data_IF_519886891869
#
_entry.id   IF_519886891869
#
_cell.length_a   1.000
_cell.length_b   1.000
_cell.length_c   1.000
_cell.angle_alpha   90.00
_cell.angle_beta   90.00
_cell.angle_gamma   90.00
#
_symmetry.space_group_name_H-M   'P 1'
#
loop_
_entity.id
_entity.type
_entity.pdbx_description
1 polymer ?
#
# COMPACT_ATOMS: atom_id res chain seq x y z
N UNK A 1 16.44 3.77 2.39
CA UNK A 1 17.78 3.34 1.61
C UNK A 1 18.19 1.83 1.54
N UNK A 2 18.18 1.29 0.40
CA UNK A 2 18.83 0.31 0.33
C UNK A 2 19.69 -0.24 -0.76
N UNK A 3 20.58 0.24 -0.43
CA UNK A 3 22.17 -0.06 -1.01
C UNK A 3 22.84 1.24 -1.30
N UNK A 4 22.71 2.37 -0.72
CA UNK A 4 23.56 3.36 -0.41
C UNK A 4 23.18 4.19 -1.71
N UNK A 5 22.31 4.27 -2.09
CA UNK A 5 21.56 5.39 -2.52
C UNK A 5 21.10 6.47 -2.13
N UNK A 6 20.68 7.86 -2.34
CA UNK A 6 20.69 9.26 -1.39
C UNK A 6 19.31 9.35 -1.38
N UNK A 7 18.33 8.97 -1.96
CA UNK A 7 16.59 8.97 -1.97
C UNK A 7 16.35 7.40 -1.48
N UNK A 8 15.15 7.96 -0.47
CA UNK A 8 14.69 6.73 0.02
C UNK A 8 14.10 6.25 -1.15
N UNK A 9 13.78 4.58 -1.37
CA UNK A 9 13.27 3.49 -1.30
C UNK A 9 11.57 3.35 -1.41
N UNK A 10 11.66 3.86 0.31
CA UNK A 10 10.33 3.72 0.02
C UNK A 10 10.41 4.97 1.77
N UNK A 11 9.60 5.97 1.19
CA UNK A 11 9.36 7.28 2.00
C UNK A 11 7.60 7.30 2.22
N UNK A 12 7.00 7.29 3.61
CA UNK A 12 5.45 7.81 3.55
C UNK A 12 4.99 7.87 4.77
N UNK A 13 4.15 8.26 5.30
CA UNK A 13 3.27 8.40 6.14
C UNK A 13 3.54 6.88 7.55
N UNK A 14 4.17 6.70 8.58
CA UNK A 14 4.29 5.53 9.22
C UNK A 14 2.87 5.09 9.36
N UNK A 15 1.87 4.66 9.52
CA UNK A 15 0.22 4.16 9.51
C UNK A 15 -0.15 3.92 8.45
N UNK A 16 0.17 4.75 7.47
CA UNK A 16 -0.55 4.43 5.85
C UNK A 16 0.62 3.57 5.11
N UNK A 17 1.76 3.41 5.66
CA UNK A 17 2.42 2.50 5.19
C UNK A 17 2.36 0.72 6.10
N UNK A 18 1.50 1.10 6.94
CA UNK A 18 1.12 -0.22 8.09
C UNK A 18 -0.47 -0.20 7.84
N UNK A 19 -1.16 0.40 6.87
CA UNK A 19 -2.12 0.11 6.22
C UNK A 19 -3.18 1.03 7.01
N UNK A 20 -2.80 1.76 8.32
CA UNK A 20 -3.93 2.63 8.92
C UNK A 20 -3.43 3.73 8.44
N UNK A 21 -4.98 4.44 7.50
CA UNK A 21 -5.66 5.48 7.38
C UNK A 21 -6.05 6.15 8.55
N UNK A 22 -6.72 7.43 8.18
CA UNK A 22 -7.35 7.91 9.38
C UNK A 22 -6.80 8.60 11.09
N UNK A 23 -5.46 7.60 11.10
CA UNK A 23 -5.13 7.38 12.82
C UNK A 23 -6.38 6.61 13.29
N UNK A 24 -6.84 5.93 13.04
CA UNK A 24 -7.84 4.79 13.44
C UNK A 24 -7.11 3.66 14.30
N UNK A 25 -8.10 3.64 15.01
CA UNK A 25 -7.19 3.26 16.70
C UNK A 25 -8.24 1.98 16.85
N UNK A 26 -8.90 1.10 15.88
CA UNK A 26 -9.91 0.06 16.03
C UNK A 26 -8.85 -1.36 16.34
N UNK A 27 -7.61 -1.47 16.56
CA UNK A 27 -6.81 -2.30 17.20
C UNK A 27 -7.66 -3.42 18.21
N UNK A 28 -7.58 -4.73 18.44
CA UNK A 28 -6.46 -5.41 17.49
C UNK A 28 -6.90 -5.80 16.10
N UNK A 29 -6.14 -5.89 14.73
CA UNK A 29 -6.38 -6.80 13.52
C UNK A 29 -4.92 -7.32 12.85
N UNK A 30 -5.03 -8.54 12.53
CA UNK A 30 -4.21 -9.34 11.92
C UNK A 30 -4.13 -9.25 10.54
N UNK A 31 -3.32 -9.40 9.59
CA UNK A 31 -3.26 -10.20 8.65
C UNK A 31 -1.77 -11.02 8.58
N UNK A 32 -1.43 -11.46 7.08
CA UNK A 32 -0.32 -12.77 7.26
C UNK A 32 1.33 -11.51 7.17
N UNK A 33 1.03 -10.21 6.72
CA UNK A 33 2.00 -9.37 6.31
C UNK A 33 2.29 -8.30 7.27
N UNK A 34 0.99 -7.33 8.25
CA UNK A 34 1.23 -6.60 8.74
C UNK A 34 -0.22 -6.59 9.58
N UNK A 35 -0.09 -6.26 10.88
CA UNK A 35 -0.65 -6.39 11.56
C UNK A 35 -0.53 -5.09 12.71
N UNK A 36 -2.50 -4.41 13.26
CA UNK A 36 -1.80 -3.84 14.51
C UNK A 36 -2.49 -4.42 15.71
N UNK A 37 -1.42 -4.44 16.77
CA UNK A 37 -1.09 -5.20 17.64
C UNK A 37 -1.66 -4.86 19.21
N UNK A 38 -1.45 -3.81 19.01
CA UNK A 38 -2.00 -2.40 20.16
C UNK A 38 -2.36 -1.01 20.62
N UNK A 39 -2.73 -0.66 21.47
CA UNK A 39 -3.09 0.58 21.37
C UNK A 39 -2.06 1.22 22.71
N UNK A 40 -1.68 2.98 22.33
CA UNK A 40 -2.04 3.88 21.21
C UNK A 40 -1.03 3.04 20.06
N UNK A 41 -0.38 2.18 20.37
CA UNK A 41 0.71 2.04 18.96
C UNK A 41 1.29 0.47 19.12
N UNK A 42 1.68 0.24 18.06
CA UNK A 42 1.98 -0.96 18.00
C UNK A 42 1.79 -1.99 16.51
N UNK A 43 2.69 -1.72 15.64
CA UNK A 43 2.07 -2.38 14.66
C UNK A 43 3.61 -2.82 14.12
N UNK A 44 3.60 -4.17 12.89
CA UNK A 44 4.92 -4.35 12.43
C UNK A 44 4.21 -4.93 11.06
N UNK A 45 5.16 -4.99 9.99
CA UNK A 45 5.63 -5.60 8.77
C UNK A 45 6.13 -7.03 8.75
N UNK A 46 5.99 -7.41 7.41
CA UNK A 46 7.06 -8.51 7.12
C UNK A 46 7.44 -8.29 5.82
N UNK A 47 7.88 -7.09 5.44
CA UNK A 47 7.68 -7.09 4.39
C UNK A 47 9.38 -7.77 4.13
N UNK A 48 9.62 -8.80 2.73
CA UNK A 48 10.93 -9.12 2.53
C UNK A 48 11.23 -8.24 1.48
N UNK A 49 12.55 -7.13 2.17
CA UNK A 49 12.84 -5.75 1.53
C UNK A 49 13.90 -6.17 0.96
N UNK A 50 14.32 -6.32 -0.17
CA UNK A 50 15.86 -6.50 -0.64
C UNK A 50 16.72 -5.47 -0.46
N UNK A 51 18.14 -5.50 -0.11
CA UNK A 51 19.25 -4.81 -0.01
C UNK A 51 20.47 -5.61 -0.46
N UNK A 52 21.49 -4.57 -1.15
CA UNK A 52 22.46 -4.75 -1.62
C UNK A 52 23.75 -4.72 -0.77
N UNK A 53 24.03 -3.69 -0.16
CA UNK A 53 24.99 -3.13 0.33
C UNK A 53 24.81 -2.75 2.02
N UNK A 54 23.96 -2.28 1.92
CA UNK A 54 23.57 -1.40 3.48
C UNK A 54 21.86 -0.92 3.21
N UNK A 55 21.28 -1.13 4.22
CA UNK A 55 19.80 -0.31 4.83
C UNK A 55 19.94 0.63 6.06
N UNK A 56 19.36 1.66 5.28
CA UNK A 56 18.86 3.25 5.93
C UNK A 56 17.75 2.99 6.74
N UNK A 57 16.99 2.86 7.63
CA UNK A 57 15.84 3.28 7.96
C UNK A 57 15.96 4.61 9.18
N UNK A 58 15.27 5.55 8.27
CA UNK A 58 15.05 7.07 9.04
C UNK A 58 13.54 7.21 9.76
N UNK A 59 13.17 7.41 10.64
CA UNK A 59 12.06 7.87 11.67
C UNK A 59 12.42 9.23 11.77
N UNK A 60 11.37 10.20 12.02
CA UNK A 60 11.03 11.80 11.62
C UNK A 60 9.90 12.07 12.35
N UNK A 61 9.74 12.93 12.90
CA UNK A 61 8.79 13.37 13.58
C UNK A 61 8.02 14.21 12.67
N UNK A 62 7.38 14.83 13.00
CA UNK A 62 6.48 15.77 12.59
C UNK A 62 6.74 17.27 12.70
N UNK A 63 7.33 18.18 11.87
CA UNK A 63 7.00 19.69 12.61
C UNK A 63 6.50 20.44 13.88
N UNK A 64 6.69 20.77 15.26
CA UNK A 64 5.84 21.23 15.84
C UNK A 64 5.77 20.04 17.03
N UNK A 65 6.25 18.95 16.80
CA UNK A 65 5.88 17.84 17.55
C UNK A 65 7.04 17.90 19.07
N UNK A 66 6.15 17.66 20.16
CA UNK A 66 7.14 18.11 21.16
C UNK A 66 8.57 17.10 21.25
N UNK A 67 9.18 17.33 21.78
CA UNK A 67 11.10 16.95 21.76
C UNK A 67 10.96 15.58 23.20
N UNK A 68 11.72 14.45 22.74
CA UNK A 68 11.85 13.69 23.91
C UNK A 68 10.69 12.40 23.49
N UNK A 69 9.81 12.15 22.80
CA UNK A 69 8.98 11.14 22.08
C UNK A 69 9.57 9.63 22.47
N UNK A 70 9.53 8.72 23.13
CA UNK A 70 9.70 7.54 22.85
C UNK A 70 9.49 6.78 21.64
N UNK A 71 10.55 6.26 21.05
CA UNK A 71 10.30 5.21 19.70
C UNK A 71 10.48 4.25 19.54
N UNK A 72 10.03 3.04 19.78
CA UNK A 72 10.52 1.20 19.89
C UNK A 72 10.32 1.17 18.68
N UNK A 73 11.65 0.49 18.13
CA UNK A 73 11.48 -0.26 16.58
C UNK A 73 12.54 -1.79 16.67
N UNK A 74 11.70 -2.51 15.89
CA UNK A 74 12.65 -4.02 15.61
C UNK A 74 13.01 -4.36 14.86
N UNK A 75 13.98 -4.18 14.20
CA UNK A 75 14.17 -4.14 12.69
C UNK A 75 15.16 -6.14 12.83
N UNK A 76 14.21 -6.69 11.57
CA UNK A 76 15.13 -7.79 11.55
C UNK A 76 15.77 -8.04 9.76
N UNK A 77 16.82 -8.52 9.67
CA UNK A 77 17.33 -9.04 8.79
C UNK A 77 18.12 -10.32 8.34
N UNK A 78 18.45 -10.74 7.38
CA UNK A 78 19.40 -11.62 6.79
C UNK A 78 19.88 -11.41 6.00
N UNK A 79 21.44 -11.77 5.74
CA UNK A 79 22.09 -11.58 4.44
C UNK A 79 22.33 -13.08 3.44
N UNK A 80 22.14 -13.09 2.19
CA UNK A 80 22.26 -14.16 1.45
C UNK A 80 21.17 -14.84 1.47
N UNK A 81 19.93 -14.40 1.60
CA UNK A 81 18.79 -15.24 1.28
C UNK A 81 17.72 -14.89 0.41
N UNK A 82 17.49 -15.91 -0.49
CA UNK A 82 16.87 -15.30 -1.55
C UNK A 82 15.60 -15.27 -1.49
N UNK A 83 15.23 -13.85 -2.02
CA UNK A 83 14.01 -13.68 -1.90
C UNK A 83 12.82 -14.46 -3.25
N UNK A 84 12.13 -14.72 -2.50
CA UNK A 84 10.65 -14.76 -3.62
C UNK A 84 9.41 -13.97 -3.70
N UNK A 85 8.84 -13.95 -4.59
CA UNK A 85 7.46 -13.18 -4.64
C UNK A 85 6.44 -14.29 -5.31
N UNK A 86 5.31 -14.85 -4.75
CA UNK A 86 4.88 -15.98 -5.31
C UNK A 86 5.83 -17.48 -5.09
N UNK A 87 5.84 -18.25 -6.22
CA UNK A 87 6.89 -18.81 -6.89
C UNK A 87 8.05 -18.26 -8.02
N UNK A 88 8.28 -16.82 -7.83
CA UNK A 88 9.15 -16.38 -8.34
C UNK A 88 10.28 -15.84 -7.82
N UNK A 89 11.64 -16.21 -8.12
CA UNK A 89 12.95 -15.67 -7.56
C UNK A 89 12.98 -15.13 -8.02
N UNK A 90 12.99 -13.37 -7.17
CA UNK A 90 13.60 -12.35 -7.61
C UNK A 90 15.13 -12.07 -8.31
N UNK A 91 15.25 -11.53 -9.16
CA UNK A 91 17.10 -11.08 -9.60
C UNK A 91 17.67 -10.01 -8.33
N UNK A 92 18.72 -10.58 -8.31
CA UNK A 92 19.59 -9.92 -7.30
C UNK A 92 19.70 -8.61 -7.60
N UNK A 93 19.12 -7.88 -8.70
CA UNK A 93 19.02 -6.67 -8.83
C UNK A 93 17.73 -6.26 -8.36
N UNK A 94 16.34 -6.99 -8.30
CA UNK A 94 15.19 -6.19 -7.58
C UNK A 94 15.56 -5.41 -6.56
N UNK A 95 14.68 -4.32 -6.11
CA UNK A 95 14.01 -3.22 -5.15
C UNK A 95 12.95 -3.46 -4.89
N UNK A 96 12.48 -3.31 -3.66
CA UNK A 96 11.16 -3.10 -3.33
C UNK A 96 10.92 -1.27 -3.15
N UNK A 97 10.12 -0.44 -4.47
CA UNK A 97 10.25 0.53 -3.99
C UNK A 97 9.02 0.98 -3.94
N UNK A 98 8.51 2.27 -3.31
CA UNK A 98 7.41 2.74 -3.39
C UNK A 98 6.78 3.98 -3.94
N UNK A 99 5.36 3.94 -4.86
CA UNK A 99 5.11 4.95 -5.80
C UNK A 99 3.92 5.73 -5.41
N UNK A 100 3.73 7.18 -5.07
CA UNK A 100 2.57 7.61 -3.95
C UNK A 100 1.87 8.80 -5.03
N UNK A 101 0.58 9.23 -4.49
CA UNK A 101 -0.37 10.12 -5.00
C UNK A 101 -0.70 10.27 -3.56
N UNK A 102 -0.19 11.56 -2.79
CA UNK A 102 -1.12 12.04 -1.64
C UNK A 102 -1.54 13.58 -2.08
N UNK A 103 -2.51 13.92 -1.21
CA UNK A 103 -3.14 15.34 -1.58
C UNK A 103 -3.59 15.44 -2.56
N UNK A 104 -4.05 14.64 -3.76
CA UNK A 104 -4.79 14.51 -4.50
C UNK A 104 -6.38 14.73 -4.65
N UNK A 105 -7.29 15.32 -5.61
CA UNK A 105 -8.34 15.60 -5.60
C UNK A 105 -8.68 15.42 -6.94
N UNK A 106 -9.86 14.74 -7.27
CA UNK A 106 -10.52 14.36 -8.45
C UNK A 106 -12.11 14.77 -8.34
N UNK A 107 -12.50 15.19 -9.91
CA UNK A 107 -13.78 15.04 -10.07
C UNK A 107 -14.95 13.75 -10.20
N UNK A 108 -16.00 13.84 -9.89
CA UNK A 108 -16.53 12.40 -10.45
C UNK A 108 -16.53 11.87 -12.34
N UNK A 109 -16.00 10.64 -11.93
CA UNK A 109 -15.73 10.25 -13.86
C UNK A 109 -14.17 10.53 -14.14
N UNK A 110 -13.89 11.57 -13.24
CA UNK A 110 -12.08 11.63 -13.55
C UNK A 110 -12.05 10.15 -13.57
N UNK A 111 -10.46 10.22 -14.66
CA UNK A 111 -9.36 9.31 -14.77
C UNK A 111 -7.99 9.90 -14.07
N UNK A 112 -7.24 9.57 -13.03
CA UNK A 112 -6.04 9.62 -12.68
C UNK A 112 -5.13 8.65 -12.60
N UNK A 113 -3.83 8.70 -12.76
CA UNK A 113 -2.84 7.95 -12.40
C UNK A 113 -2.05 7.57 -10.95
N UNK A 114 -2.40 6.44 -10.27
CA UNK A 114 -1.73 6.06 -8.90
C UNK A 114 -0.68 5.94 -8.88
N UNK A 115 0.03 5.64 -10.42
CA UNK A 115 1.34 5.38 -10.66
C UNK A 115 1.73 5.12 -12.24
N UNK A 116 3.14 5.90 -12.56
CA UNK A 116 3.56 5.92 -13.87
C UNK A 116 4.34 5.73 -13.99
N UNK A 117 5.35 4.15 -14.51
CA UNK A 117 6.75 3.79 -14.46
C UNK A 117 7.35 3.41 -15.31
N UNK A 118 8.12 3.88 -16.27
CA UNK A 118 8.70 3.31 -17.08
C UNK A 118 10.38 2.64 -17.12
N UNK A 119 10.28 1.36 -15.90
CA UNK A 119 10.62 0.17 -15.59
C UNK A 119 10.14 -1.36 -15.52
N UNK A 120 10.96 -1.83 -15.30
CA UNK A 120 10.41 -3.50 -15.34
C UNK A 120 10.28 -4.10 -14.00
N UNK A 121 8.93 -4.72 -13.66
CA UNK A 121 8.84 -5.13 -12.03
C UNK A 121 7.51 -6.13 -11.71
N UNK A 122 7.20 -5.76 -10.24
CA UNK A 122 6.42 -6.82 -9.87
C UNK A 122 4.90 -5.49 -9.08
N UNK A 123 3.72 -6.03 -9.59
CA UNK A 123 3.01 -4.92 -8.47
C UNK A 123 2.93 -5.80 -7.25
N UNK A 124 3.67 -5.15 -5.92
CA UNK A 124 3.56 -5.80 -4.87
C UNK A 124 2.44 -5.53 -4.22
N UNK A 125 1.77 -4.71 -3.69
CA UNK A 125 0.97 -3.77 -2.91
C UNK A 125 0.17 -3.01 -3.23
N UNK A 126 -0.90 -2.09 -3.32
CA UNK A 126 -1.73 -1.49 -3.67
C UNK A 126 -2.35 -0.89 -2.14
N UNK A 127 -2.29 0.04 -1.80
CA UNK A 127 -3.48 0.89 -0.30
C UNK A 127 -3.55 1.98 -0.84
N UNK A 128 -5.01 2.28 -0.84
CA UNK A 128 -5.92 3.38 -0.45
C UNK A 128 -6.59 3.93 0.36
N UNK A 129 -6.24 5.07 0.95
CA UNK A 129 -6.35 5.79 1.31
C UNK A 129 -7.35 6.66 1.29
N UNK A 130 -8.78 7.72 1.19
CA UNK A 130 -9.43 8.44 0.33
C UNK A 130 -10.94 8.55 1.21
N UNK A 131 -11.21 9.55 0.71
CA UNK A 131 -12.33 10.14 1.29
C UNK A 131 -13.14 10.95 0.80
N UNK A 132 -14.66 11.14 0.64
CA UNK A 132 -15.37 11.76 -0.34
C UNK A 132 -16.96 12.00 0.40
N UNK A 133 -17.76 13.00 0.10
CA UNK A 133 -19.13 13.08 0.81
C UNK A 133 -20.25 12.16 0.78
N UNK A 134 -19.65 11.05 -0.20
CA UNK A 134 -20.49 9.79 -0.55
C UNK A 134 -19.83 8.85 -1.04
N UNK A 135 -20.14 7.63 -0.72
CA UNK A 135 -19.67 5.88 -1.10
C UNK A 135 -19.73 5.95 -2.79
N UNK A 136 -20.23 6.74 -3.26
CA UNK A 136 -20.18 6.32 -4.71
C UNK A 136 -18.80 6.33 -5.18
N UNK A 137 -17.77 7.23 -4.87
CA UNK A 137 -16.37 6.98 -4.94
C UNK A 137 -15.33 5.57 -4.99
N UNK A 138 -16.52 4.40 -4.15
CA UNK A 138 -16.16 3.26 -4.67
C UNK A 138 -16.54 2.17 -5.81
N UNK A 139 -17.65 2.89 -6.53
CA UNK A 139 -17.45 2.73 -8.13
C UNK A 139 -16.74 2.87 -9.34
N UNK A 140 -15.04 3.62 -8.85
CA UNK A 140 -14.25 3.55 -9.41
C UNK A 140 -13.20 2.48 -10.02
N UNK A 141 -13.25 2.15 -11.01
CA UNK A 141 -12.41 0.38 -11.41
C UNK A 141 -11.21 1.11 -11.52
N UNK A 142 -10.51 -0.12 -10.68
CA UNK A 142 -8.92 0.02 -11.51
C UNK A 142 -8.29 -1.03 -12.11
N UNK A 143 -7.30 -0.35 -13.05
CA UNK A 143 -6.80 -0.67 -14.15
C UNK A 143 -5.53 -0.66 -14.64
N UNK A 144 -4.65 -1.47 -15.07
CA UNK A 144 -3.33 -1.80 -15.51
C UNK A 144 -2.83 -1.37 -16.62
N UNK A 145 -2.34 -0.08 -17.50
CA UNK A 145 -1.63 -0.68 -18.93
C UNK A 145 -0.32 -0.90 -18.27
N UNK A 146 0.18 -2.27 -19.01
CA UNK A 146 1.22 -2.73 -19.10
C UNK A 146 2.20 -2.63 -20.44
N UNK A 147 3.62 -2.58 -20.11
CA UNK A 147 4.52 -2.36 -21.10
C UNK A 147 4.01 -1.76 -23.07
N UNK A 148 3.52 -0.21 -22.26
CA UNK A 148 2.74 0.09 -23.15
C UNK A 148 1.82 -0.07 -24.13
N UNK A 149 0.93 -1.27 -23.71
CA UNK A 149 -0.50 -1.69 -24.25
C UNK A 149 -1.15 -0.67 -23.93
N UNK A 150 -2.54 -0.34 -25.20
CA UNK A 150 -3.23 0.45 -24.91
C UNK A 150 -4.75 -0.10 -24.25
N UNK A 151 -4.48 -1.66 -24.36
CA UNK A 151 -5.90 -2.01 -23.88
C UNK A 151 -5.30 -2.55 -22.47
N UNK A 152 -5.96 -2.13 -21.09
CA UNK A 152 -5.98 -2.84 -19.87
C UNK A 152 -6.03 -4.03 -19.43
N UNK A 153 -5.31 -4.36 -18.41
CA UNK A 153 -5.67 -5.42 -17.53
C UNK A 153 -6.20 -4.74 -16.85
N UNK A 154 -8.14 -4.80 -16.58
CA UNK A 154 -8.71 -4.52 -15.96
C UNK A 154 -9.09 -5.65 -14.45
N UNK A 155 -7.99 -4.64 -13.45
CA UNK A 155 -8.42 -5.64 -12.05
C UNK A 155 -9.41 -5.63 -11.19
N UNK A 156 -10.57 -4.51 -11.94
CA UNK A 156 -11.71 -4.47 -10.87
C UNK A 156 -12.61 -4.36 -11.59
N UNK A 157 -14.18 -4.27 -10.87
CA UNK A 157 -15.60 -3.66 -11.53
C UNK A 157 -15.70 -2.30 -10.97
N UNK A 158 -15.18 -2.47 -9.73
CA UNK A 158 -15.51 -1.42 -8.59
C UNK A 158 -13.98 -1.56 -7.79
N UNK A 159 -14.25 0.12 -6.91
CA UNK A 159 -12.63 -0.14 -5.90
C UNK A 159 -12.99 -0.77 -4.83
N UNK A 160 -14.47 -1.29 -4.17
CA UNK A 160 -14.43 -2.25 -3.41
C UNK A 160 -14.52 -3.48 -4.18
N UNK A 161 -14.79 -3.70 -5.08
CA UNK A 161 -14.48 -5.31 -5.63
C UNK A 161 -12.91 -5.33 -5.69
N UNK A 162 -12.26 -4.35 -5.90
CA UNK A 162 -10.47 -4.39 -6.13
C UNK A 162 -10.07 -4.70 -4.83
N UNK A 163 -10.76 -4.22 -3.09
CA UNK A 163 -9.96 -4.81 -2.16
C UNK A 163 -10.65 -5.81 -1.70
N UNK A 164 -11.68 -6.52 -2.53
CA UNK A 164 -12.89 -7.86 -2.33
C UNK A 164 -13.56 -7.82 -1.19
N UNK A 165 -14.14 -6.47 -1.41
CA UNK A 165 -15.39 -6.05 -0.73
C UNK A 165 -16.51 -6.21 -1.71
N UNK A 166 -17.80 -6.16 -1.16
CA UNK A 166 -19.10 -6.30 -2.40
C UNK A 166 -19.78 -4.69 -1.24
N UNK A 167 -20.90 -4.42 -2.21
CA UNK A 167 -22.01 -3.59 -2.43
C UNK A 167 -21.84 -2.38 -0.86
N UNK A 168 -20.46 -1.78 -1.47
CA UNK A 168 -19.57 -0.28 -0.84
C UNK A 168 -19.33 -0.94 0.70
N UNK A 169 -19.07 -2.04 0.41
CA UNK A 169 -18.10 -2.45 2.19
C UNK A 169 -18.99 -2.78 3.05
N UNK A 170 -20.68 -3.24 3.06
CA UNK A 170 -21.27 -2.90 4.19
C UNK A 170 -21.55 -4.04 5.09
N UNK A 171 -20.85 -5.11 5.07
CA UNK A 171 -20.23 -5.96 6.08
C UNK A 171 -19.09 -5.63 7.04
N UNK A 172 -18.59 -4.59 7.16
CA UNK A 172 -17.57 -3.93 8.48
C UNK A 172 -16.44 -4.23 7.85
N UNK A 173 -15.49 -3.78 8.71
CA UNK A 173 -14.14 -3.68 9.17
C UNK A 173 -13.57 -5.71 8.69
N UNK A 174 -12.62 -5.74 7.81
CA UNK A 174 -12.39 -7.20 7.67
C UNK A 174 -11.02 -6.89 6.94
N UNK A 175 -10.15 -8.41 7.80
CA UNK A 175 -8.75 -8.44 7.54
C UNK A 175 -8.26 -10.12 6.65
N UNK A 176 -7.97 -9.75 5.68
CA UNK A 176 -7.33 -11.10 4.92
C UNK A 176 -5.70 -11.14 4.69
N UNK A 177 -5.21 -12.70 4.08
CA UNK A 177 -3.99 -12.46 3.46
C UNK A 177 -4.00 -11.84 2.25
N UNK A 178 -4.71 -11.53 1.21
CA UNK A 178 -4.53 -10.81 0.12
C UNK A 178 -5.33 -9.26 0.48
N UNK A 179 -6.33 -9.21 0.96
CA UNK A 179 -6.91 -7.79 1.21
C UNK A 179 -7.76 -7.59 2.48
N UNK A 180 -7.67 -6.46 2.85
CA UNK A 180 -8.44 -5.56 3.96
C UNK A 180 -8.75 -4.12 4.08
N UNK A 181 -9.97 -3.87 4.89
CA UNK A 181 -10.24 -3.10 4.94
C UNK A 181 -9.91 -2.46 6.27
N UNK A 182 -9.51 -1.58 7.06
CA UNK A 182 -8.78 -1.47 8.36
C UNK A 182 -9.88 -0.38 8.72
N UNK A 183 -10.43 1.13 8.51
CA UNK A 183 -11.29 2.13 8.98
C UNK A 183 -12.89 1.92 7.62
N UNK A 184 -13.86 2.21 8.23
CA UNK A 184 -14.85 2.76 6.86
C UNK A 184 -16.00 3.91 8.23
N UNK A 185 -15.51 4.96 7.82
CA UNK A 185 -16.80 6.04 7.91
C UNK A 185 -17.75 6.11 6.57
N UNK A 186 -18.93 5.77 6.87
CA UNK A 186 -20.04 5.92 6.10
C UNK A 186 -21.19 7.18 6.53
N UNK A 187 -20.48 8.18 7.43
CA UNK A 187 -21.22 9.46 7.86
C UNK A 187 -21.13 10.53 6.28
N UNK A 188 -22.57 10.42 6.16
CA UNK A 188 -23.10 11.52 5.05
C UNK A 188 -22.29 12.67 4.90
N UNK A 189 -21.38 13.54 4.22
CA UNK A 189 -20.76 14.38 3.94
C UNK A 189 -18.96 14.22 4.08
N UNK A 190 -19.03 13.12 4.94
CA UNK A 190 -17.58 12.78 5.18
C UNK A 190 -16.97 10.89 5.15
N UNK A 191 -17.52 10.39 4.38
CA UNK A 191 -17.43 8.81 4.25
C UNK A 191 -15.55 9.35 4.12
N UNK A 192 -15.01 8.00 4.65
CA UNK A 192 -13.78 7.69 4.25
C UNK A 192 -12.91 6.49 4.53
N UNK A 193 -12.21 6.07 3.90
CA UNK A 193 -12.17 4.70 3.77
C UNK A 193 -10.75 4.04 3.65
N UNK A 194 -9.62 3.59 4.01
CA UNK A 194 -8.70 2.81 3.68
C UNK A 194 -8.56 1.38 3.54
N UNK A 195 -7.83 1.01 2.40
CA UNK A 195 -8.09 -0.67 2.24
C UNK A 195 -6.59 -0.72 1.46
N UNK A 196 -6.97 -1.79 1.05
CA UNK A 196 -5.22 -2.50 0.81
C UNK A 196 -5.63 -3.87 0.08
N UNK A 197 -4.46 -3.93 -0.73
CA UNK A 197 -4.75 -5.23 -1.52
C UNK A 197 -3.05 -5.74 -1.36
N UNK A 198 -2.80 -7.13 -1.73
CA UNK A 198 -1.34 -7.89 -2.00
C UNK A 198 -1.74 -8.42 -3.15
N UNK A 199 -0.80 -8.42 -4.10
CA UNK A 199 -0.83 -9.57 -5.16
C UNK A 199 0.11 -10.23 -5.40
N UNK A 200 0.59 -11.33 -4.50
CA UNK A 200 1.27 -12.60 -3.84
C UNK A 200 0.68 -13.97 -4.79
N UNK A 201 -0.30 -13.97 -4.79
CA UNK A 201 -1.24 -14.91 -5.27
C UNK A 201 -1.63 -14.67 -6.90
N UNK A 202 -2.05 -13.31 -7.41
CA UNK A 202 -2.40 -13.07 -8.68
C UNK A 202 -1.38 -11.74 -9.07
N UNK A 203 -0.15 -11.57 -9.16
CA UNK A 203 0.93 -11.18 -9.87
C UNK A 203 0.61 -10.11 -10.96
N UNK A 204 0.80 -9.04 -11.27
CA UNK A 204 0.72 -8.21 -12.21
C UNK A 204 2.56 -7.65 -12.51
N UNK A 205 2.49 -8.81 -13.61
CA UNK A 205 4.36 -8.13 -14.09
C UNK A 205 4.03 -7.01 -14.86
N UNK A 206 5.17 -6.72 -15.08
CA UNK A 206 5.67 -5.39 -16.32
C UNK A 206 6.81 -5.66 -16.39
N UNK A 207 7.67 -5.38 -17.70
CA UNK A 207 8.80 -5.24 -18.20
C UNK A 207 9.17 -4.16 -18.77
N UNK A 208 8.08 -2.94 -19.38
CA UNK A 208 9.26 -1.84 -19.89
C UNK A 208 7.72 -0.77 -19.42
N UNK A 209 7.18 -1.34 -18.35
CA UNK A 209 6.23 -0.72 -17.16
C UNK A 209 4.78 -0.43 -17.35
N UNK A 210 4.32 0.12 -16.26
CA UNK A 210 3.24 0.01 -15.73
C UNK A 210 2.49 1.67 -15.50
N UNK A 211 1.21 2.08 -15.95
CA UNK A 211 0.63 2.74 -15.49
C UNK A 211 -0.86 2.12 -15.26
N UNK A 212 -0.69 2.52 -13.09
CA UNK A 212 -2.06 2.08 -12.57
C UNK A 212 -2.91 3.23 -12.60
N UNK A 213 -4.33 3.44 -12.95
CA UNK A 213 -5.59 4.20 -12.82
C UNK A 213 -6.45 3.46 -12.09
#
# INVERSE_FOLDING_TARGET
MCGGEDEASIEGELHLLHRIGFLDDSAPWAARRIEKTGSPSGVYNTYQIPFRSSVRVTAQLPPGTKPNLRFLYILRGTLNLPIRFGSIELPYSARLTLSRLESYTESSLGEFDLCDLSRSGILYQVTIAASSPKLTFLEACLRAYVDGNSDPLVLSSGLEDYFLGTYYLNRGLYYTETAGLTHLDETEGACEFPAHRFHDDDPVFFEDGIRLT
#
